data_IF_328844572099
#
_entry.id   IF_328844572099
#
_cell.length_a   1.000
_cell.length_b   1.000
_cell.length_c   1.000
_cell.angle_alpha   90.00
_cell.angle_beta   90.00
_cell.angle_gamma   90.00
#
_symmetry.space_group_name_H-M   'P 1'
#
loop_
_entity.id
_entity.type
_entity.pdbx_description
1 polymer ?
#
# COMPACT_ATOMS: atom_id res chain seq x y z
N UNK A 1 -34.46 22.82 10.48
CA UNK A 1 -33.48 23.37 10.10
C UNK A 1 -32.05 22.47 10.38
N UNK A 2 -31.49 22.10 8.92
CA UNK A 2 -30.52 20.34 9.27
C UNK A 2 -29.57 20.54 9.17
N UNK A 3 -28.49 20.06 10.18
CA UNK A 3 -27.59 19.91 10.47
C UNK A 3 -26.40 19.97 9.30
N UNK A 4 -25.49 20.99 9.66
CA UNK A 4 -24.10 20.53 8.95
C UNK A 4 -22.76 19.96 9.88
N UNK A 5 -22.77 19.01 10.15
CA UNK A 5 -21.73 17.79 10.53
C UNK A 5 -21.24 17.21 9.28
N UNK A 6 -20.60 17.34 8.37
CA UNK A 6 -20.02 17.21 7.14
C UNK A 6 -18.50 16.77 7.56
N UNK A 7 -17.81 15.49 7.57
CA UNK A 7 -16.38 15.61 7.35
C UNK A 7 -15.45 15.85 8.22
N UNK A 8 -15.18 15.40 9.06
CA UNK A 8 -14.25 15.44 10.09
C UNK A 8 -13.06 13.94 9.20
N UNK A 9 -12.37 14.29 7.96
CA UNK A 9 -11.53 12.79 7.59
C UNK A 9 -10.28 13.16 8.53
N UNK A 10 -9.84 12.02 8.59
CA UNK A 10 -8.56 11.25 9.63
C UNK A 10 -7.34 11.98 9.16
N UNK A 11 -6.51 12.90 9.55
CA UNK A 11 -5.40 13.29 9.09
C UNK A 11 -4.62 13.02 9.64
N UNK A 12 -4.49 11.60 10.78
CA UNK A 12 -3.68 11.35 11.86
C UNK A 12 -3.17 9.84 11.24
N UNK A 13 -2.42 9.69 11.10
CA UNK A 13 -1.87 8.11 10.65
C UNK A 13 -0.49 8.19 9.66
N UNK A 14 0.52 9.40 9.92
CA UNK A 14 1.78 9.02 9.26
C UNK A 14 3.40 9.82 9.83
N UNK A 15 3.14 9.48 11.11
CA UNK A 15 4.30 10.12 12.26
C UNK A 15 4.17 9.71 13.41
N UNK A 16 4.38 8.73 13.40
CA UNK A 16 4.59 7.45 14.57
C UNK A 16 5.36 6.39 14.12
N UNK A 17 6.91 6.33 14.43
CA UNK A 17 7.80 5.50 14.51
C UNK A 17 9.49 5.75 13.86
N UNK A 18 9.82 6.55 14.45
CA UNK A 18 11.41 6.29 14.93
C UNK A 18 12.16 7.32 15.49
N UNK A 19 12.17 7.85 16.45
CA UNK A 19 12.97 8.05 17.76
C UNK A 19 13.74 7.52 18.64
N UNK A 20 15.03 6.67 18.74
CA UNK A 20 15.40 6.14 19.82
C UNK A 20 16.12 7.46 20.77
N UNK A 21 15.22 7.25 22.00
CA UNK A 21 16.10 8.35 22.58
C UNK A 21 17.17 7.72 23.43
N UNK A 22 18.55 8.39 23.19
CA UNK A 22 20.11 7.98 23.95
C UNK A 22 19.81 8.78 24.97
N UNK A 23 20.20 7.93 26.55
CA UNK A 23 21.18 8.75 27.34
C UNK A 23 20.48 8.17 29.09
N UNK A 24 21.60 7.29 29.17
CA UNK A 24 22.24 7.50 30.52
C UNK A 24 22.76 5.84 31.20
N UNK A 25 24.56 6.02 31.50
CA UNK A 25 24.64 5.07 31.96
C UNK A 25 24.85 4.27 33.09
N UNK A 26 25.30 3.42 33.68
CA UNK A 26 26.80 2.77 33.41
C UNK A 26 26.45 2.00 34.11
N UNK A 27 28.06 0.71 33.96
CA UNK A 27 28.39 -0.26 34.99
C UNK A 27 28.89 -2.12 34.36
N UNK A 28 29.27 -2.42 33.91
CA UNK A 28 30.51 -3.28 33.49
C UNK A 28 30.01 -4.56 34.81
N UNK A 29 29.25 -5.76 34.35
CA UNK A 29 29.41 -7.18 35.00
C UNK A 29 28.81 -8.34 33.85
N UNK A 30 29.84 -9.22 33.49
CA UNK A 30 29.84 -10.16 32.75
C UNK A 30 28.75 -11.08 32.86
N UNK A 31 28.33 -11.59 31.32
CA UNK A 31 27.57 -12.21 30.90
C UNK A 31 26.71 -12.11 29.54
N UNK A 32 27.21 -12.73 28.48
CA UNK A 32 26.51 -12.05 27.05
C UNK A 32 25.23 -13.05 26.63
N UNK A 33 23.97 -13.10 27.55
CA UNK A 33 23.34 -12.72 27.22
C UNK A 33 22.15 -12.09 26.72
N UNK A 34 22.32 -11.44 25.50
CA UNK A 34 21.44 -9.85 24.82
C UNK A 34 20.17 -10.29 25.46
N UNK A 35 19.47 -9.67 26.09
CA UNK A 35 18.71 -9.78 26.79
C UNK A 35 17.51 -8.61 25.41
N UNK A 36 17.20 -9.01 24.38
CA UNK A 36 16.86 -7.80 23.67
C UNK A 36 15.38 -7.80 23.89
N UNK A 37 15.12 -6.75 24.41
CA UNK A 37 13.78 -6.10 24.60
C UNK A 37 12.70 -6.44 23.30
N UNK A 38 11.51 -6.64 23.77
CA UNK A 38 10.18 -6.99 22.59
C UNK A 38 10.32 -6.06 21.74
N UNK A 39 10.43 -4.91 21.87
CA UNK A 39 10.32 -3.56 20.80
C UNK A 39 11.55 -3.36 19.87
N UNK A 40 12.56 -3.70 20.19
CA UNK A 40 13.89 -3.90 19.57
C UNK A 40 13.53 -4.68 18.23
N UNK A 41 12.92 -6.40 18.89
CA UNK A 41 13.24 -7.06 17.87
C UNK A 41 11.83 -7.17 16.96
N UNK A 42 11.18 -6.35 17.15
CA UNK A 42 9.61 -6.06 16.27
C UNK A 42 10.36 -5.11 15.59
N UNK A 43 11.21 -4.38 15.97
CA UNK A 43 11.89 -3.28 14.90
C UNK A 43 12.75 -3.85 13.97
N UNK A 44 13.34 -4.63 14.41
CA UNK A 44 14.63 -5.70 13.43
C UNK A 44 13.50 -6.49 12.47
N UNK A 45 12.31 -7.05 12.93
CA UNK A 45 11.92 -7.95 11.94
C UNK A 45 11.24 -7.31 10.64
N UNK A 46 10.89 -5.72 11.09
CA UNK A 46 10.00 -4.80 9.89
C UNK A 46 10.33 -4.80 9.42
N UNK A 47 12.11 -4.41 9.64
CA UNK A 47 13.45 -4.04 8.69
C UNK A 47 13.62 -4.73 7.43
N UNK A 48 14.07 -5.92 8.07
CA UNK A 48 14.19 -7.35 7.60
C UNK A 48 13.30 -7.56 6.43
N UNK A 49 12.00 -7.56 6.81
CA UNK A 49 11.28 -7.73 5.91
C UNK A 49 11.27 -6.74 4.86
N UNK A 50 11.23 -5.14 5.09
CA UNK A 50 11.50 -3.97 4.60
C UNK A 50 12.51 -4.34 3.45
N UNK A 51 13.65 -4.65 4.02
CA UNK A 51 14.25 -5.19 2.69
C UNK A 51 14.64 -5.65 1.98
N UNK A 52 14.04 -7.20 2.30
CA UNK A 52 13.69 -8.39 1.34
C UNK A 52 12.72 -8.02 0.42
N UNK A 53 11.61 -7.20 0.63
CA UNK A 53 10.70 -6.46 -0.65
C UNK A 53 11.11 -5.68 -1.23
N UNK A 54 12.15 -4.68 -1.04
CA UNK A 54 13.07 -3.98 -1.86
C UNK A 54 14.07 -4.75 -2.71
N UNK A 55 14.32 -5.76 -2.61
CA UNK A 55 15.41 -6.29 -2.99
C UNK A 55 14.94 -7.09 -3.97
N UNK A 56 13.80 -8.08 -3.54
CA UNK A 56 12.75 -8.70 -4.52
C UNK A 56 12.31 -7.87 -5.49
N UNK A 57 11.36 -6.07 -5.26
CA UNK A 57 11.71 -4.98 -6.62
C UNK A 57 13.05 -4.78 -7.29
N UNK A 58 14.13 -4.44 -6.77
CA UNK A 58 15.28 -4.15 -7.15
C UNK A 58 15.54 -5.31 -8.57
N UNK A 59 15.89 -6.45 -7.99
CA UNK A 59 15.86 -7.99 -8.67
C UNK A 59 15.08 -8.18 -10.08
N UNK A 60 13.88 -7.55 -9.19
CA UNK A 60 12.70 -8.09 -10.49
C UNK A 60 12.54 -7.04 -11.36
N UNK A 61 12.93 -5.17 -11.29
CA UNK A 61 13.66 -4.63 -12.36
C UNK A 61 14.58 -4.56 -13.25
N UNK A 62 15.29 -5.57 -12.62
CA UNK A 62 16.67 -5.45 -13.59
C UNK A 62 17.21 -4.23 -14.47
N UNK A 63 17.75 -3.33 -12.79
CA UNK A 63 17.76 -2.04 -13.51
C UNK A 63 19.09 -2.36 -14.15
N UNK A 64 19.79 -1.19 -14.91
CA UNK A 64 21.31 -1.13 -15.17
C UNK A 64 21.69 -0.51 -13.96
N UNK A 65 23.22 -0.62 -14.20
CA UNK A 65 24.29 0.00 -13.24
C UNK A 65 23.76 1.69 -13.17
N UNK A 66 23.99 2.08 -14.12
CA UNK A 66 23.41 3.58 -14.29
C UNK A 66 22.36 3.93 -13.66
N UNK A 67 21.44 2.85 -14.31
CA UNK A 67 20.01 2.82 -13.53
C UNK A 67 20.22 2.80 -11.48
N UNK A 68 20.62 1.69 -11.44
CA UNK A 68 21.40 1.81 -9.82
C UNK A 68 21.47 3.01 -9.41
N UNK A 69 22.59 3.51 -10.08
CA UNK A 69 23.34 4.64 -9.58
C UNK A 69 22.36 5.85 -9.24
N UNK A 70 21.95 6.10 -10.52
CA UNK A 70 20.86 7.38 -10.53
C UNK A 70 19.70 7.12 -9.07
N UNK A 71 19.34 5.89 -9.16
CA UNK A 71 18.03 5.37 -8.17
C UNK A 71 18.98 5.84 -6.25
N UNK A 72 20.04 5.60 -6.54
CA UNK A 72 20.88 5.65 -4.95
C UNK A 72 20.71 6.83 -4.53
N UNK A 73 21.73 8.05 -5.68
CA UNK A 73 21.78 9.19 -5.46
C UNK A 73 20.20 9.88 -5.14
N UNK A 74 19.19 9.66 -6.05
CA UNK A 74 18.18 10.00 -5.65
C UNK A 74 17.44 10.02 -4.13
N UNK A 75 17.53 8.67 -4.33
CA UNK A 75 17.20 8.00 -2.77
C UNK A 75 17.63 8.64 -1.30
N UNK A 76 19.27 9.29 -1.84
CA UNK A 76 19.86 10.30 -0.77
C UNK A 76 19.37 11.31 -0.61
N UNK A 77 19.02 12.10 -1.65
CA UNK A 77 18.33 13.24 -1.95
C UNK A 77 17.10 13.54 -1.31
N UNK A 78 15.80 12.11 -1.06
CA UNK A 78 15.01 12.16 -0.73
C UNK A 78 15.60 11.69 0.94
N UNK A 79 15.94 11.28 1.07
CA UNK A 79 16.43 11.06 2.74
C UNK A 79 16.63 12.56 3.30
N UNK A 80 17.65 13.23 2.50
CA UNK A 80 17.97 14.43 3.13
C UNK A 80 16.60 15.46 3.19
N UNK A 81 15.80 15.29 2.19
CA UNK A 81 14.74 16.21 2.03
C UNK A 81 13.87 15.78 3.50
N UNK A 82 13.66 14.54 3.77
CA UNK A 82 13.05 14.17 4.69
C UNK A 82 13.32 14.51 6.40
N UNK A 83 14.63 14.97 6.31
CA UNK A 83 15.45 14.85 7.65
C UNK A 83 15.57 16.35 7.98
N UNK A 84 15.73 16.87 6.89
CA UNK A 84 15.67 18.56 6.74
C UNK A 84 14.39 19.03 7.07
N UNK A 85 13.07 18.31 6.64
CA UNK A 85 11.54 18.63 6.92
C UNK A 85 10.72 18.04 7.92
N UNK A 86 11.92 16.80 8.27
CA UNK A 86 11.61 16.78 9.95
C UNK A 86 12.32 17.71 11.11
N UNK A 87 13.04 18.24 10.77
CA UNK A 87 13.88 19.16 11.76
C UNK A 87 13.52 20.46 11.79
N UNK A 88 12.93 20.76 10.58
CA UNK A 88 12.30 22.19 10.01
C UNK A 88 10.80 22.63 10.82
N UNK A 89 10.01 21.23 10.84
CA UNK A 89 8.82 21.03 11.60
C UNK A 89 8.58 21.02 12.93
N UNK A 90 9.86 21.00 13.38
CA UNK A 90 10.25 19.90 15.01
C UNK A 90 8.89 20.65 15.71
N UNK A 91 9.36 22.49 15.97
CA UNK A 91 8.58 23.39 16.72
C UNK A 91 7.09 23.50 16.21
N UNK A 92 6.83 23.36 14.96
CA UNK A 92 5.31 23.09 14.79
C UNK A 92 4.94 21.93 15.15
N UNK A 93 5.52 21.11 15.13
CA UNK A 93 4.62 19.63 16.01
C UNK A 93 4.31 19.44 17.24
N UNK A 94 5.63 20.37 17.97
CA UNK A 94 5.16 20.26 19.45
C UNK A 94 3.99 21.82 19.44
N UNK A 95 3.72 22.92 18.82
CA UNK A 95 2.93 23.53 18.89
C UNK A 95 1.25 23.14 18.68
N UNK A 96 1.24 22.36 17.51
CA UNK A 96 0.29 21.30 17.30
C UNK A 96 -0.29 19.86 18.48
N UNK A 97 0.77 19.48 18.89
CA UNK A 97 0.56 18.66 20.21
C UNK A 97 -0.26 19.47 20.97
N UNK A 98 0.61 20.59 21.40
CA UNK A 98 -0.09 21.72 22.32
C UNK A 98 -1.80 21.83 22.37
N UNK A 99 -1.96 22.70 20.92
CA UNK A 99 -3.37 23.00 20.81
C UNK A 99 -4.22 21.90 20.49
N UNK A 100 -3.95 20.31 20.37
CA UNK A 100 -4.69 19.13 19.98
C UNK A 100 -4.62 18.85 21.80
N UNK A 101 -3.82 18.45 22.07
CA UNK A 101 -4.37 18.84 23.71
C UNK A 101 -5.00 19.53 24.71
N UNK A 102 -5.08 20.97 24.47
CA UNK A 102 -5.82 21.89 25.01
C UNK A 102 -7.58 21.18 24.28
N UNK A 103 -7.49 21.06 22.81
CA UNK A 103 -8.66 20.88 22.36
C UNK A 103 -9.20 19.14 22.90
N UNK A 104 -8.50 18.48 23.21
CA UNK A 104 -8.35 17.49 23.62
C UNK A 104 -9.59 17.72 25.21
N UNK A 105 -8.64 18.35 26.25
CA UNK A 105 -8.81 18.81 27.28
C UNK A 105 -10.76 19.41 27.21
N UNK A 106 -10.76 20.13 26.54
CA UNK A 106 -12.04 21.14 26.63
C UNK A 106 -13.34 19.95 26.32
N UNK A 107 -13.08 18.98 25.23
CA UNK A 107 -14.03 17.99 24.61
C UNK A 107 -13.90 17.10 26.00
N UNK A 108 -13.10 16.83 26.47
CA UNK A 108 -13.12 15.83 27.56
C UNK A 108 -14.15 16.45 28.69
N UNK A 109 -13.77 17.56 28.56
CA UNK A 109 -14.52 18.57 29.87
C UNK A 109 -16.33 18.62 29.52
N UNK A 110 -16.64 18.87 28.43
CA UNK A 110 -18.22 19.04 28.06
C UNK A 110 -17.98 20.35 27.27
N UNK A 111 -16.92 21.33 27.09
CA UNK A 111 -17.24 22.55 27.32
C UNK A 111 -17.09 22.64 25.80
N UNK A 112 -17.45 23.92 25.40
CA UNK A 112 -17.37 24.36 24.11
C UNK A 112 -16.12 25.07 23.88
N UNK A 113 -15.59 24.44 22.96
CA UNK A 113 -14.14 25.13 21.94
C UNK A 113 -14.28 26.49 22.12
N UNK A 114 -13.17 27.20 22.98
CA UNK A 114 -12.65 28.84 22.63
C UNK A 114 -12.94 29.13 21.53
N UNK A 115 -12.76 30.25 20.87
CA UNK A 115 -12.72 30.62 19.98
C UNK A 115 -11.27 31.14 19.39
N UNK A 116 -10.92 30.99 20.58
CA UNK A 116 -9.62 31.57 20.30
C UNK A 116 -8.15 30.20 19.86
N UNK A 117 -9.39 29.55 20.69
CA UNK A 117 -8.32 27.85 20.16
C UNK A 117 -8.51 27.54 18.91
N UNK A 118 -9.99 27.67 18.46
CA UNK A 118 -10.27 27.60 16.99
C UNK A 118 -9.42 27.95 16.10
N UNK A 119 -9.24 29.25 16.41
CA UNK A 119 -8.45 30.08 15.40
C UNK A 119 -6.73 29.87 15.40
N UNK A 120 -6.09 29.28 16.82
CA UNK A 120 -4.80 28.84 16.74
C UNK A 120 -4.97 27.59 15.96
N UNK A 121 -6.01 27.08 16.10
CA UNK A 121 -6.06 25.93 15.51
C UNK A 121 -6.23 25.78 14.07
N UNK A 122 -7.13 26.71 13.01
CA UNK A 122 -6.57 26.71 11.94
C UNK A 122 -5.88 27.15 11.43
N UNK A 123 -5.14 28.45 11.99
CA UNK A 123 -3.39 28.88 11.50
C UNK A 123 -2.73 27.68 11.48
N UNK A 124 -2.27 27.16 12.40
CA UNK A 124 -1.16 26.60 12.88
C UNK A 124 -1.79 25.11 11.40
N UNK A 125 -3.01 24.66 11.13
CA UNK A 125 -3.14 23.93 9.97
C UNK A 125 -2.94 24.29 8.47
N UNK A 126 -3.20 25.16 8.52
CA UNK A 126 -2.86 26.13 7.07
C UNK A 126 -1.53 25.91 7.42
N UNK A 127 -0.44 26.39 7.79
CA UNK A 127 0.98 26.34 7.95
C UNK A 127 1.39 25.04 7.93
N UNK A 128 1.05 23.96 8.52
CA UNK A 128 1.05 22.62 8.43
C UNK A 128 0.60 22.19 6.81
N UNK A 129 -0.25 22.51 6.15
CA UNK A 129 -0.61 22.10 4.88
C UNK A 129 0.03 22.51 4.07
N UNK A 130 0.64 23.67 3.87
CA UNK A 130 1.38 24.52 3.18
C UNK A 130 2.43 23.57 3.34
N UNK A 131 2.91 23.36 4.36
CA UNK A 131 4.52 23.15 4.30
C UNK A 131 4.30 21.21 4.17
N UNK A 132 3.29 20.60 4.15
CA UNK A 132 3.39 19.53 3.49
C UNK A 132 3.23 19.43 2.05
N UNK A 133 2.94 20.14 1.45
CA UNK A 133 2.43 20.55 0.40
C UNK A 133 3.64 20.87 -0.63
N UNK A 134 4.51 21.65 -0.16
CA UNK A 134 5.45 22.39 -0.55
C UNK A 134 6.77 20.97 -0.53
N UNK A 135 6.79 20.17 0.58
CA UNK A 135 7.40 18.48 0.56
C UNK A 135 7.14 18.02 -0.53
N UNK A 136 5.91 18.00 -0.53
CA UNK A 136 5.14 16.63 -1.57
C UNK A 136 5.59 16.99 -2.87
N UNK A 137 5.53 18.51 -3.31
CA UNK A 137 6.05 19.24 -4.78
C UNK A 137 7.41 18.64 -4.94
N UNK A 138 8.21 18.73 -3.81
CA UNK A 138 9.54 18.11 -4.15
C UNK A 138 9.58 16.58 -4.27
N UNK A 139 9.43 16.27 -3.37
CA UNK A 139 9.40 14.52 -3.43
C UNK A 139 9.10 13.67 -4.80
N UNK A 140 7.94 14.51 -4.88
CA UNK A 140 7.14 14.56 -6.55
C UNK A 140 8.21 14.53 -7.86
N UNK A 141 8.54 15.48 -7.49
CA UNK A 141 9.58 16.24 -8.48
C UNK A 141 10.93 14.88 -8.72
N UNK A 142 11.87 14.39 -7.48
CA UNK A 142 12.88 13.24 -7.50
C UNK A 142 12.05 12.04 -7.70
N UNK A 143 10.90 11.84 -7.87
CA UNK A 143 9.91 10.60 -8.14
C UNK A 143 9.68 10.99 -10.04
N UNK A 144 9.44 11.94 -10.63
CA UNK A 144 9.36 12.06 -11.67
C UNK A 144 10.59 12.11 -12.65
N UNK A 145 12.17 12.59 -11.75
CA UNK A 145 13.06 12.32 -12.28
C UNK A 145 13.46 10.67 -12.87
N UNK A 146 13.21 10.06 -11.18
CA UNK A 146 13.34 8.36 -11.34
C UNK A 146 12.87 7.38 -12.53
N UNK A 147 11.10 8.44 -12.76
CA UNK A 147 10.34 8.10 -13.58
C UNK A 147 10.85 7.62 -14.90
N UNK A 148 11.41 9.05 -15.35
CA UNK A 148 12.19 9.77 -16.75
C UNK A 148 13.43 8.30 -17.14
N UNK A 149 13.93 7.95 -16.06
CA UNK A 149 15.23 6.61 -16.73
C UNK A 149 14.96 5.39 -16.54
N UNK A 150 13.62 5.21 -15.96
CA UNK A 150 12.84 4.12 -16.38
C UNK A 150 12.55 3.38 -17.53
N UNK A 151 12.72 2.17 -18.13
CA UNK A 151 12.07 1.86 -19.21
C UNK A 151 10.43 1.50 -19.27
N UNK A 152 9.62 1.55 -20.38
CA UNK A 152 8.36 1.19 -20.06
C UNK A 152 7.85 -0.08 -19.70
N UNK A 153 9.03 -1.31 -19.71
CA UNK A 153 8.67 -2.66 -18.99
C UNK A 153 8.93 -2.47 -17.98
N UNK A 154 9.97 -1.53 -17.27
CA UNK A 154 9.97 -1.72 -15.92
C UNK A 154 9.25 -0.74 -15.12
N UNK A 155 8.31 0.16 -15.43
CA UNK A 155 7.14 1.41 -15.27
C UNK A 155 6.23 0.25 -15.28
N UNK A 156 6.28 -0.37 -16.03
CA UNK A 156 4.92 -1.73 -16.10
C UNK A 156 5.32 -2.25 -14.90
N UNK A 157 6.18 -3.23 -14.71
CA UNK A 157 6.55 -3.97 -13.52
C UNK A 157 6.33 -3.45 -12.28
N UNK A 158 6.80 -2.01 -12.43
CA UNK A 158 6.55 -1.23 -10.75
C UNK A 158 5.10 -0.84 -10.77
N UNK A 159 4.47 -0.80 -11.21
CA UNK A 159 3.01 -0.18 -11.54
C UNK A 159 1.67 -1.65 -10.76
N UNK A 160 2.77 -2.75 -11.38
CA UNK A 160 1.88 -4.31 -11.13
C UNK A 160 2.26 -4.97 -9.99
N UNK A 161 3.52 -4.27 -9.48
CA UNK A 161 4.31 -4.89 -8.35
C UNK A 161 3.81 -5.19 -6.98
N UNK A 162 3.26 -6.12 -6.45
CA UNK A 162 3.21 -5.66 -5.18
C UNK A 162 4.30 -6.63 -4.03
N UNK A 163 4.35 -5.77 -2.93
CA UNK A 163 5.44 -6.25 -2.00
C UNK A 163 5.28 -7.59 -1.17
N UNK A 164 6.08 -8.46 -1.74
CA UNK A 164 5.85 -9.45 -0.96
C UNK A 164 7.40 -10.32 -0.33
N UNK A 165 7.57 -11.26 0.45
CA UNK A 165 8.44 -12.04 1.26
C UNK A 165 9.06 -12.76 0.73
N UNK A 166 8.41 -13.70 0.01
CA UNK A 166 8.17 -15.11 -0.79
C UNK A 166 7.32 -14.92 -1.80
N UNK A 167 8.23 -14.59 -2.97
CA UNK A 167 7.68 -14.42 -4.28
C UNK A 167 6.75 -15.77 -4.49
N UNK A 168 5.85 -15.42 -5.63
CA UNK A 168 5.06 -16.77 -5.81
C UNK A 168 5.76 -17.29 -6.52
N UNK A 169 5.87 -18.52 -6.81
CA UNK A 169 6.60 -19.53 -7.39
C UNK A 169 5.90 -19.66 -9.33
N UNK A 170 4.65 -18.85 -9.39
CA UNK A 170 3.83 -18.63 -10.76
C UNK A 170 4.14 -17.29 -11.10
N UNK A 171 4.54 -16.59 -10.04
CA UNK A 171 5.07 -14.74 -10.08
C UNK A 171 6.12 -14.48 -11.53
N UNK A 172 5.21 -13.73 -11.97
CA UNK A 172 6.16 -12.90 -13.07
C UNK A 172 7.03 -12.47 -12.36
N UNK A 173 8.47 -13.49 -13.48
CA UNK A 173 9.50 -12.88 -13.28
C UNK A 173 9.39 -11.69 -14.64
N UNK A 174 9.25 -10.46 -14.11
CA UNK A 174 9.35 -9.28 -14.94
C UNK A 174 10.03 -9.48 -16.38
N UNK A 175 8.67 -9.48 -17.19
CA UNK A 175 8.63 -10.31 -18.71
C UNK A 175 7.72 -11.77 -18.69
N UNK A 176 7.23 -12.09 -18.28
CA UNK A 176 6.39 -13.24 -18.01
C UNK A 176 5.07 -13.13 -17.99
N UNK A 177 3.71 -13.97 -18.95
CA UNK A 177 2.91 -13.97 -19.00
C UNK A 177 2.24 -13.90 -17.08
N UNK A 178 1.12 -13.37 -16.76
CA UNK A 178 0.45 -13.39 -15.85
C UNK A 178 0.55 -14.94 -14.85
N UNK A 179 1.10 -15.40 -14.38
CA UNK A 179 0.56 -16.90 -13.36
C UNK A 179 -0.91 -17.05 -13.42
N UNK A 180 -1.62 -18.12 -13.26
CA UNK A 180 -3.14 -18.39 -13.28
C UNK A 180 -3.85 -17.91 -11.62
N UNK A 181 -4.70 -16.53 -11.61
CA UNK A 181 -4.62 -15.77 -10.31
C UNK A 181 -5.46 -17.46 -9.98
N UNK A 182 -6.17 -16.87 -8.71
CA UNK A 182 -6.84 -18.13 -8.18
C UNK A 182 -8.55 -18.12 -8.24
N UNK A 183 -8.69 -16.71 -9.58
CA UNK A 183 -10.09 -17.02 -10.10
C UNK A 183 -10.10 -17.90 -11.25
N UNK A 184 -9.04 -18.25 -11.86
CA UNK A 184 -8.51 -18.24 -12.99
C UNK A 184 -8.42 -20.17 -12.73
N UNK A 185 -8.17 -20.32 -11.24
CA UNK A 185 -8.10 -21.56 -11.10
C UNK A 185 -9.06 -22.27 -10.86
N UNK A 186 -9.79 -21.31 -9.87
CA UNK A 186 -11.47 -21.75 -9.79
C UNK A 186 -12.02 -22.02 -10.61
N UNK A 187 -12.29 -21.42 -12.40
CA UNK A 187 -12.97 -21.49 -13.36
C UNK A 187 -12.14 -22.88 -14.19
N UNK A 188 -10.85 -23.01 -13.99
CA UNK A 188 -10.22 -24.68 -14.39
C UNK A 188 -10.70 -25.88 -13.90
N UNK A 189 -10.62 -25.37 -12.46
CA UNK A 189 -10.91 -26.90 -11.56
C UNK A 189 -12.65 -27.03 -11.90
N UNK A 190 -13.64 -25.96 -11.71
CA UNK A 190 -14.97 -25.76 -12.47
C UNK A 190 -15.04 -27.13 -14.08
N UNK A 191 -14.73 -26.23 -14.85
CA UNK A 191 -14.58 -27.05 -15.88
C UNK A 191 -14.27 -28.48 -16.37
N UNK A 192 -13.15 -28.87 -15.15
CA UNK A 192 -12.49 -30.00 -15.15
C UNK A 192 -13.35 -31.18 -14.46
N UNK A 193 -14.57 -30.71 -13.76
CA UNK A 193 -15.27 -31.44 -13.11
C UNK A 193 -16.35 -31.87 -14.47
N UNK A 194 -17.23 -33.36 -14.41
CA UNK A 194 -18.29 -33.73 -14.52
C UNK A 194 -19.67 -32.42 -14.52
N UNK A 195 -20.34 -32.31 -16.14
CA UNK A 195 -20.90 -31.75 -16.17
C UNK A 195 -22.53 -32.31 -15.08
N UNK A 196 -22.69 -33.42 -14.94
CA UNK A 196 -23.73 -33.34 -13.53
C UNK A 196 -23.26 -32.63 -11.90
N UNK A 197 -21.95 -32.82 -11.78
CA UNK A 197 -21.52 -32.18 -10.47
C UNK A 197 -21.48 -30.72 -10.70
N UNK A 198 -20.98 -30.07 -11.74
CA UNK A 198 -21.41 -28.81 -11.76
C UNK A 198 -22.53 -28.52 -11.49
N UNK A 199 -23.42 -28.77 -12.33
CA UNK A 199 -25.03 -28.61 -12.08
C UNK A 199 -25.43 -28.67 -10.78
N UNK A 200 -24.94 -29.49 -10.11
CA UNK A 200 -25.26 -29.36 -8.51
C UNK A 200 -24.58 -28.85 -7.84
N UNK A 201 -23.24 -28.24 -8.41
CA UNK A 201 -22.79 -27.34 -7.05
C UNK A 201 -22.34 -25.65 -7.87
N UNK A 202 -22.63 -25.55 -8.89
CA UNK A 202 -22.56 -24.01 -9.73
C UNK A 202 -23.41 -23.03 -8.47
N UNK A 203 -25.01 -23.65 -7.93
CA UNK A 203 -25.25 -22.54 -6.98
C UNK A 203 -24.66 -22.11 -5.68
N UNK A 204 -23.93 -23.11 -5.41
CA UNK A 204 -23.31 -22.85 -3.84
C UNK A 204 -21.66 -22.26 -3.94
N UNK A 205 -20.94 -23.00 -5.53
CA UNK A 205 -19.96 -22.05 -5.76
C UNK A 205 -20.77 -20.21 -6.06
N UNK A 206 -21.23 -20.09 -6.56
CA UNK A 206 -22.02 -18.58 -6.67
C UNK A 206 -22.27 -17.93 -5.44
N UNK A 207 -22.83 -18.70 -4.97
CA UNK A 207 -22.90 -18.57 -3.40
C UNK A 207 -21.80 -17.69 -2.31
N UNK A 208 -20.52 -18.90 -2.46
CA UNK A 208 -19.42 -18.63 -1.65
C UNK A 208 -18.63 -17.45 -2.99
N UNK A 209 -18.90 -16.99 -3.77
CA UNK A 209 -18.11 -16.03 -4.30
C UNK A 209 -18.97 -14.76 -3.37
N UNK A 210 -20.06 -14.64 -4.22
CA UNK A 210 -20.76 -13.60 -3.33
C UNK A 210 -20.33 -13.35 -1.62
N UNK A 211 -20.36 -14.24 -1.00
CA UNK A 211 -19.89 -13.94 0.53
C UNK A 211 -18.55 -13.53 0.77
N UNK A 212 -17.55 -13.66 -0.17
CA UNK A 212 -16.22 -13.23 -0.66
C UNK A 212 -16.16 -11.80 -1.14
N UNK A 213 -17.27 -11.63 -2.33
CA UNK A 213 -17.14 -10.26 -2.51
C UNK A 213 -17.93 -8.87 -1.58
N UNK A 214 -18.98 -9.73 -0.52
CA UNK A 214 -19.67 -8.69 0.28
C UNK A 214 -18.29 -8.38 1.47
N UNK A 215 -17.29 -9.06 1.32
CA UNK A 215 -16.25 -8.30 2.42
C UNK A 215 -15.50 -7.00 1.72
N UNK A 216 -15.66 -7.11 0.39
CA UNK A 216 -15.32 -5.79 -0.03
C UNK A 216 -16.00 -4.30 -0.52
N UNK A 217 -17.46 -4.50 -0.39
CA UNK A 217 -18.55 -3.53 -0.38
C UNK A 217 -17.78 -2.52 0.67
N UNK A 218 -18.18 -1.88 0.59
CA UNK A 218 -18.51 -0.36 0.87
C UNK A 218 -19.35 -0.57 1.82
N UNK A 219 -19.46 0.00 3.12
CA UNK A 219 -20.27 -0.08 4.47
C UNK A 219 -21.52 0.63 3.85
N UNK A 220 -22.25 0.30 4.22
CA UNK A 220 -24.18 0.64 3.68
C UNK A 220 -24.24 0.02 1.89
N UNK A 221 -23.68 -0.32 0.99
CA UNK A 221 -23.97 -1.11 -0.18
C UNK A 221 -25.40 -1.25 -0.07
N UNK A 222 -26.29 -1.42 -0.93
CA UNK A 222 -27.24 -2.68 -1.39
C UNK A 222 -27.11 -3.09 -2.93
N UNK A 223 -26.76 -4.41 -2.03
CA UNK A 223 -26.64 -5.82 -3.47
C UNK A 223 -27.89 -6.19 -3.58
N UNK A 224 -28.82 -6.85 -4.52
CA UNK A 224 -30.00 -7.83 -4.76
C UNK A 224 -29.17 -9.06 -4.79
N UNK A 225 -28.84 -9.62 -3.60
CA UNK A 225 -28.16 -10.71 -3.66
C UNK A 225 -28.46 -12.02 -4.58
N UNK A 226 -30.03 -11.99 -4.69
CA UNK A 226 -30.43 -13.15 -6.17
C UNK A 226 -30.25 -12.80 -7.00
N UNK A 227 -30.34 -11.67 -7.54
CA UNK A 227 -30.34 -11.01 -9.11
C UNK A 227 -28.48 -11.63 -9.13
N UNK A 228 -27.71 -11.11 -8.37
CA UNK A 228 -26.03 -10.81 -8.45
C UNK A 228 -25.86 -12.40 -8.42
N UNK A 229 -26.42 -13.17 -7.45
CA UNK A 229 -26.23 -14.96 -7.43
C UNK A 229 -26.71 -15.47 -8.63
N UNK A 230 -27.57 -15.18 -9.09
CA UNK A 230 -28.18 -15.56 -10.55
C UNK A 230 -27.23 -15.07 -11.70
N UNK A 231 -26.42 -13.54 -11.97
CA UNK A 231 -25.63 -13.13 -12.50
C UNK A 231 -24.53 -13.96 -12.41
N UNK A 232 -23.73 -14.29 -11.54
CA UNK A 232 -22.54 -14.86 -11.06
C UNK A 232 -22.92 -16.73 -11.58
N UNK A 233 -24.33 -16.98 -11.45
CA UNK A 233 -24.36 -18.25 -12.05
C UNK A 233 -24.46 -18.34 -13.58
N UNK A 234 -24.73 -17.82 -14.26
CA UNK A 234 -24.84 -17.22 -16.06
C UNK A 234 -23.11 -17.30 -16.62
N UNK A 235 -22.27 -16.43 -15.79
CA UNK A 235 -21.20 -16.15 -15.67
C UNK A 235 -20.35 -17.76 -15.52
N UNK A 236 -20.51 -18.19 -14.32
CA UNK A 236 -19.88 -19.78 -14.69
C UNK A 236 -20.49 -20.78 -15.25
N UNK A 237 -21.73 -20.57 -15.90
CA UNK A 237 -22.20 -21.37 -16.65
C UNK A 237 -21.37 -21.33 -18.49
N UNK A 238 -21.26 -19.66 -18.71
CA UNK A 238 -20.62 -19.30 -19.69
C UNK A 238 -19.24 -20.10 -19.60
N UNK A 239 -18.52 -19.38 -18.64
CA UNK A 239 -17.06 -20.23 -18.76
C UNK A 239 -17.34 -21.42 -19.07
N UNK A 240 -17.80 -22.61 -18.22
CA UNK A 240 -17.97 -23.97 -18.42
C UNK A 240 -18.15 -24.66 -19.80
N UNK A 241 -19.35 -23.88 -20.83
CA UNK A 241 -19.80 -24.14 -21.74
C UNK A 241 -18.90 -23.23 -22.94
N UNK A 242 -17.70 -22.76 -22.86
CA UNK A 242 -16.49 -22.33 -23.94
C UNK A 242 -16.03 -23.32 -24.11
N UNK A 243 -15.20 -23.61 -25.53
CA UNK A 243 -13.85 -24.70 -26.26
C UNK A 243 -12.89 -24.36 -24.94
N UNK A 244 -11.64 -25.41 -24.83
CA UNK A 244 -10.22 -24.83 -24.11
C UNK A 244 -9.73 -23.75 -24.76
N UNK A 245 -9.94 -23.75 -26.43
CA UNK A 245 -9.58 -22.19 -27.03
C UNK A 245 -10.19 -21.24 -26.50
N UNK A 246 -11.57 -20.99 -26.34
CA UNK A 246 -12.04 -20.05 -26.05
C UNK A 246 -11.87 -19.57 -25.08
N UNK A 247 -12.17 -20.28 -23.88
CA UNK A 247 -11.64 -20.10 -22.73
C UNK A 247 -10.41 -19.72 -22.34
N UNK A 248 -9.35 -19.90 -22.83
CA UNK A 248 -7.99 -19.23 -22.91
C UNK A 248 -7.59 -17.92 -23.16
N UNK A 249 -9.08 -17.55 -24.34
CA UNK A 249 -8.99 -15.90 -24.99
C UNK A 249 -9.49 -15.35 -24.10
N UNK A 250 -10.92 -15.92 -23.34
CA UNK A 250 -11.84 -14.90 -22.09
C UNK A 250 -11.21 -14.83 -21.00
N UNK A 251 -10.71 -15.49 -20.69
CA UNK A 251 -10.85 -16.54 -19.27
C UNK A 251 -10.84 -14.98 -18.19
N UNK A 252 -9.18 -13.99 -18.58
CA UNK A 252 -9.25 -12.59 -18.06
C UNK A 252 -10.82 -11.92 -18.24
N UNK A 253 -11.63 -11.77 -19.33
CA UNK A 253 -12.49 -10.72 -19.22
C UNK A 253 -13.46 -11.31 -18.57
N UNK A 254 -13.63 -12.88 -18.27
CA UNK A 254 -14.63 -12.91 -17.34
C UNK A 254 -14.67 -13.16 -15.89
N UNK A 255 -13.54 -12.84 -15.61
CA UNK A 255 -12.63 -12.45 -14.42
C UNK A 255 -13.12 -11.11 -14.00
N UNK A 256 -12.86 -9.78 -15.12
CA UNK A 256 -12.90 -9.12 -15.02
C UNK A 256 -14.86 -9.11 -15.18
N UNK A 257 -15.31 -9.46 -15.74
CA UNK A 257 -17.07 -9.22 -15.23
C UNK A 257 -17.23 -9.78 -14.12
N UNK A 258 -16.90 -10.78 -13.65
CA UNK A 258 -17.17 -11.35 -12.07
C UNK A 258 -16.92 -10.14 -11.29
N UNK A 259 -15.62 -9.31 -11.59
CA UNK A 259 -15.02 -8.33 -10.09
C UNK A 259 -15.57 -6.56 -10.37
N UNK A 260 -16.08 -6.70 -12.04
CA UNK A 260 -16.22 -5.16 -12.32
C UNK A 260 -17.40 -4.53 -11.62
N UNK A 261 -18.38 -5.20 -10.81
CA UNK A 261 -19.28 -4.67 -9.97
C UNK A 261 -18.90 -4.17 -8.37
N UNK A 262 -17.65 -5.05 -8.30
CA UNK A 262 -16.93 -4.63 -6.83
C UNK A 262 -15.88 -4.35 -6.62
N UNK A 263 -15.23 -3.83 -7.87
CA UNK A 263 -13.80 -2.96 -7.85
C UNK A 263 -14.47 -1.79 -7.49
N UNK A 264 -14.48 -1.20 -6.55
CA UNK A 264 -13.54 0.07 -5.69
C UNK A 264 -12.65 0.85 -6.55
N UNK A 265 -12.94 1.68 -7.18
CA UNK A 265 -12.00 2.90 -8.14
C UNK A 265 -10.63 2.73 -7.40
N UNK A 266 -9.70 2.22 -8.04
CA UNK A 266 -8.62 1.97 -7.19
C UNK A 266 -7.89 3.26 -7.43
N UNK A 267 -7.85 4.20 -6.71
CA UNK A 267 -7.66 5.32 -6.66
C UNK A 267 -6.06 5.37 -7.31
N UNK A 268 -6.17 6.30 -8.52
CA UNK A 268 -4.97 5.48 -9.46
C UNK A 268 -3.82 5.71 -8.92
N UNK A 269 -3.48 4.61 -8.97
CA UNK A 269 -2.08 3.68 -8.18
C UNK A 269 -0.97 5.06 -9.35
N UNK A 270 -0.63 6.64 -8.83
CA UNK A 270 -0.04 6.94 -9.55
C UNK A 270 1.22 6.60 -9.32
N UNK A 271 1.52 5.90 -10.50
CA UNK A 271 3.67 5.39 -10.71
C UNK A 271 4.60 6.23 -9.55
N UNK A 272 4.25 7.21 -9.53
CA UNK A 272 5.16 8.62 -8.60
C UNK A 272 4.59 7.79 -7.22
N UNK A 273 3.89 7.49 -6.66
CA UNK A 273 3.38 6.71 -5.34
C UNK A 273 4.34 5.34 -5.27
N UNK A 274 4.00 4.53 -6.34
CA UNK A 274 5.39 3.38 -6.15
C UNK A 274 6.67 3.74 -5.95
N UNK A 275 6.95 4.92 -6.79
CA UNK A 275 8.30 5.14 -6.87
C UNK A 275 8.71 6.09 -5.71
N UNK A 276 7.61 6.67 -5.27
CA UNK A 276 8.22 6.92 -3.50
C UNK A 276 8.38 6.36 -2.37
N UNK A 277 7.27 5.24 -2.52
CA UNK A 277 6.74 4.41 -1.48
C UNK A 277 8.47 3.53 -1.32
N UNK A 278 8.60 3.07 -2.99
CA UNK A 278 9.79 2.14 -2.98
C UNK A 278 10.93 2.34 -3.07
N UNK A 279 11.30 3.05 -4.49
CA UNK A 279 13.04 3.42 -5.18
C UNK A 279 13.16 4.87 -4.24
N UNK A 280 12.58 5.23 -3.50
CA UNK A 280 12.66 6.57 -2.44
C UNK A 280 12.50 6.05 -0.85
N UNK A 281 12.77 4.90 -0.75
CA UNK A 281 12.62 4.66 0.36
C UNK A 281 14.14 4.44 1.45
N UNK A 282 14.35 4.85 2.23
CA UNK A 282 15.68 5.00 2.57
C UNK A 282 16.29 3.60 2.74
N UNK A 283 15.55 2.73 3.17
CA UNK A 283 16.29 1.19 3.35
C UNK A 283 16.80 0.52 1.58
N UNK A 284 16.66 1.45 0.78
CA UNK A 284 17.08 0.93 -0.28
C UNK A 284 18.37 1.68 -0.46
N UNK A 285 18.54 2.42 0.27
CA UNK A 285 20.27 2.91 -0.06
C UNK A 285 21.39 2.14 -0.38
N UNK A 286 21.52 1.55 1.65
CA UNK A 286 22.39 0.07 1.75
C UNK A 286 22.14 -0.96 0.49
N UNK A 287 21.02 -1.04 -0.25
CA UNK A 287 20.82 -2.39 -0.51
C UNK A 287 21.36 -2.20 -1.95
N UNK A 288 21.24 -0.70 -2.17
CA UNK A 288 22.00 -0.40 -3.71
C UNK A 288 23.51 -0.73 -3.85
N UNK A 289 23.92 -0.03 -2.34
CA UNK A 289 25.17 0.45 -2.41
C UNK A 289 26.22 -0.94 -2.54
N UNK A 290 25.20 -2.02 -1.87
CA UNK A 290 25.89 -3.45 -1.43
C UNK A 290 25.91 -4.09 -2.85
N UNK A 291 25.17 -3.76 -3.87
CA UNK A 291 24.74 -4.34 -5.22
C UNK A 291 25.59 -3.42 -6.22
N UNK A 292 26.20 -2.44 -6.33
CA UNK A 292 26.66 -1.63 -6.35
C UNK A 292 28.59 -1.50 -6.30
N UNK A 293 28.73 -2.27 -5.14
CA UNK A 293 29.99 -2.45 -4.74
C UNK A 293 30.85 -1.51 -3.88
N UNK A 294 29.71 -0.74 -2.98
CA UNK A 294 30.39 0.98 -2.74
C UNK A 294 30.08 0.55 -1.02
#
# INVERSE_FOLDING_TARGET
>A
MKGIWGKIIPLLMLILLTLPMSGCAKVVSANPVAQFTGDEAFGELKTLRREIQLLNLINGLELTQEQMEFILEKAKEAQALREEHLSQNQEEINQTIEILTELKEALMQGENIPEELKQRFREIEGQNREKQREYEEQINGIAEEIKGILEDHQLYALKEYVPCVIPPETGTRIGQAKGSTPGEQLLWRMRRMPYSRFQEFKERIAEKMLEKLKRHLPPGSQLDEEAEKERLVKLLEEAYTLSDVDFNLKKDELLEEIMKPYELPKPPDSLLRKIRIHLLDPHIIPLLEEKLGK
#
